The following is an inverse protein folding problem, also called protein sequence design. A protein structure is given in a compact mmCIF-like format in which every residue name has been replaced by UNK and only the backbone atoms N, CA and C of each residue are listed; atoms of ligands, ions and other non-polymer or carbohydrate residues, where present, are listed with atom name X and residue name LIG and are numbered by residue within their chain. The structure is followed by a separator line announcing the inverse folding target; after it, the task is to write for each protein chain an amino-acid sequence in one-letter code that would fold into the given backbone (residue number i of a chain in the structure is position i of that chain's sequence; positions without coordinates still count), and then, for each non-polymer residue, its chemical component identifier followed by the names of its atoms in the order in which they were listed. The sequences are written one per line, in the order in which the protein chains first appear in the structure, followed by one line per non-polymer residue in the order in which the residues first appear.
data_IF_670739084451
#
_entry.id   IF_670739084451
#
_cell.length_a   1.000
_cell.length_b   1.000
_cell.length_c   1.000
_cell.angle_alpha   90.00
_cell.angle_beta   90.00
_cell.angle_gamma   90.00
#
_symmetry.space_group_name_H-M   'P 1'
#
loop_
_entity.id
_entity.type
_entity.pdbx_description
1 polymer ?
#
# COMPACT_ATOMS: atom_id res chain seq x y z
N UNK A 1 4.37 0.16 1.01
CA UNK A 1 4.01 0.51 -0.46
C UNK A 1 4.22 1.54 -1.36
N UNK A 2 3.76 1.88 -2.39
CA UNK A 2 4.27 3.25 -3.48
C UNK A 2 3.22 3.63 -3.86
N UNK A 3 3.01 4.77 -3.82
CA UNK A 3 1.91 5.67 -4.75
C UNK A 3 2.71 6.96 -5.62
N UNK A 4 1.79 7.28 -6.24
CA UNK A 4 2.18 8.77 -6.98
C UNK A 4 0.80 9.77 -7.47
N UNK A 5 1.51 10.69 -6.76
CA UNK A 5 0.81 11.75 -6.60
C UNK A 5 -0.17 12.10 -7.69
N UNK A 6 -1.34 12.16 -7.80
CA UNK A 6 -2.13 12.67 -9.30
C UNK A 6 -2.61 14.02 -9.02
N UNK A 7 -2.28 14.80 -8.11
CA UNK A 7 -2.45 16.26 -7.31
C UNK A 7 -1.37 16.90 -6.25
N UNK A 8 -0.97 17.94 -6.17
CA UNK A 8 -0.35 18.89 -5.45
C UNK A 8 -1.08 18.42 -4.21
N UNK A 9 -0.17 18.96 -3.15
CA UNK A 9 -0.94 18.75 -1.24
C UNK A 9 -0.05 19.37 -0.75
N UNK A 10 -0.72 21.17 -0.21
CA UNK A 10 -0.08 21.68 0.78
C UNK A 10 -0.61 21.50 2.23
N UNK A 11 0.03 21.03 2.97
CA UNK A 11 0.00 20.49 4.63
C UNK A 11 -1.15 21.85 5.20
N UNK A 12 -1.86 21.69 5.84
CA UNK A 12 -2.68 22.69 6.64
C UNK A 12 -2.67 22.36 8.52
N UNK A 13 -2.30 21.34 8.77
CA UNK A 13 -1.70 20.68 9.65
C UNK A 13 -0.50 20.25 10.39
N UNK A 14 0.14 20.27 11.14
CA UNK A 14 1.19 19.97 11.47
C UNK A 14 1.54 18.20 11.65
N UNK A 15 0.58 17.63 11.28
CA UNK A 15 0.34 15.79 11.06
C UNK A 15 0.77 15.70 9.86
N UNK A 16 0.01 16.46 8.73
CA UNK A 16 0.12 16.14 7.40
C UNK A 16 0.96 16.41 6.36
N UNK A 17 1.15 15.69 5.85
CA UNK A 17 2.63 15.56 4.80
C UNK A 17 2.47 16.33 3.82
N UNK A 18 2.86 17.44 3.02
CA UNK A 18 3.11 18.42 1.90
C UNK A 18 3.62 17.40 0.79
N UNK A 19 3.10 17.15 -0.50
CA UNK A 19 4.04 17.15 -1.50
C UNK A 19 3.21 17.27 -3.05
N UNK A 20 4.11 17.43 -3.86
CA UNK A 20 3.96 17.52 -5.55
C UNK A 20 3.30 16.62 -6.02
N UNK A 21 2.20 17.25 -7.36
CA UNK A 21 2.03 16.27 -8.59
C UNK A 21 3.65 15.24 -9.08
N UNK A 22 2.80 13.85 -9.15
CA UNK A 22 4.03 13.53 -9.90
C UNK A 22 5.13 12.79 -8.66
N UNK A 23 5.27 13.55 -7.69
CA UNK A 23 6.01 12.68 -6.43
C UNK A 23 5.44 11.03 -6.64
N UNK A 24 6.74 10.53 -5.94
CA UNK A 24 6.51 9.17 -5.69
C UNK A 24 6.47 9.13 -3.89
N UNK A 25 5.09 9.08 -3.36
CA UNK A 25 5.27 8.41 -1.83
C UNK A 25 5.39 7.15 -1.22
N UNK A 26 6.00 7.15 -0.49
CA UNK A 26 6.18 5.46 0.25
C UNK A 26 4.82 5.62 1.46
N UNK A 27 3.92 4.80 0.99
CA UNK A 27 2.72 4.48 2.11
C UNK A 27 2.79 3.34 2.93
N UNK A 28 2.79 4.00 4.17
CA UNK A 28 3.37 3.15 5.32
C UNK A 28 2.42 2.66 6.05
N UNK A 29 0.78 3.30 6.17
CA UNK A 29 -0.57 2.52 7.07
C UNK A 29 -1.60 3.34 6.16
N UNK A 30 -2.51 2.32 5.55
CA UNK A 30 -3.62 2.53 5.15
C UNK A 30 -4.87 2.07 5.62
N UNK A 31 -4.76 1.51 6.57
CA UNK A 31 -5.66 0.21 7.32
C UNK A 31 -6.74 1.40 8.45
N UNK A 32 -6.14 2.09 8.90
CA UNK A 32 -7.09 3.53 9.87
C UNK A 32 -7.86 3.98 9.23
N UNK A 33 -7.36 4.55 8.29
CA UNK A 33 -8.86 5.25 8.24
C UNK A 33 -9.07 5.70 6.31
N UNK A 34 -9.88 5.81 5.48
CA UNK A 34 -10.15 5.59 4.39
C UNK A 34 -9.73 6.62 3.05
N UNK A 35 -9.99 7.80 3.89
CA UNK A 35 -9.77 9.61 3.63
C UNK A 35 -8.21 9.49 3.89
N UNK A 36 -7.31 9.10 4.61
CA UNK A 36 -5.95 9.61 5.22
C UNK A 36 -5.27 8.48 5.19
N UNK A 37 -4.04 8.41 4.37
CA UNK A 37 -2.95 7.57 4.66
C UNK A 37 -2.17 8.36 5.49
N UNK A 38 -1.04 7.48 5.93
CA UNK A 38 -0.09 7.81 6.44
C UNK A 38 1.13 7.31 5.44
N UNK A 39 2.41 8.55 5.05
CA UNK A 39 3.02 8.41 4.25
C UNK A 39 4.44 8.74 4.60
N UNK A 40 5.40 8.45 4.04
CA UNK A 40 6.86 9.10 3.98
C UNK A 40 7.11 9.44 2.57
N UNK A 41 8.18 10.88 2.33
CA UNK A 41 8.36 11.29 1.32
C UNK A 41 9.53 12.45 2.08
N UNK A 42 10.76 11.60 1.43
CA UNK A 42 12.36 12.30 1.43
C UNK A 42 12.40 12.55 2.99
N UNK A 43 12.45 10.99 3.47
CA UNK A 43 11.88 11.04 5.26
C UNK A 43 11.25 11.76 6.47
N UNK A 44 10.39 12.60 5.70
CA UNK A 44 9.15 13.42 6.71
C UNK A 44 7.98 12.23 6.49
N UNK A 45 7.85 12.03 7.82
CA UNK A 45 5.95 11.27 7.71
C UNK A 45 5.21 12.14 8.20
N UNK A 46 4.04 11.74 7.68
CA UNK A 46 2.83 12.57 7.57
C UNK A 46 1.48 12.16 7.22
N UNK A 47 0.27 12.54 7.00
CA UNK A 47 -0.94 12.05 6.59
C UNK A 47 -1.29 12.89 5.38
N UNK A 48 -1.62 12.02 4.24
CA UNK A 48 -1.95 12.42 3.02
C UNK A 48 -3.11 11.48 2.41
N UNK A 49 -3.83 13.01 1.67
CA UNK A 49 -5.27 12.38 1.35
C UNK A 49 -5.51 11.26 0.40
N UNK A 50 -6.02 10.22 0.39
CA UNK A 50 -5.97 8.98 -0.36
C UNK A 50 -6.47 9.33 -1.84
N UNK A 51 -7.32 10.11 -1.98
CA UNK A 51 -8.32 10.46 -3.55
C UNK A 51 -7.04 11.47 -4.47
N UNK A 52 -5.87 11.71 -3.56
CA UNK A 52 -4.88 12.34 -4.40
C UNK A 52 -3.53 11.60 -4.89
N UNK A 53 -3.84 10.51 -4.28
CA UNK A 53 -2.53 9.19 -5.02
C UNK A 53 -3.70 8.50 -5.70
N UNK A 54 -2.13 7.58 -7.00
CA UNK A 54 -2.36 6.14 -7.06
C UNK A 54 -1.49 5.24 -6.40
N UNK A 55 -2.11 4.25 -6.17
CA UNK A 55 -1.16 3.13 -5.51
C UNK A 55 -0.65 2.66 -6.91
N UNK A 56 0.51 2.43 -6.59
CA UNK A 56 1.29 1.35 -7.91
C UNK A 56 0.80 0.11 -7.51
N UNK A 57 0.14 -0.12 -8.88
CA UNK A 57 -0.30 -1.70 -8.87
C UNK A 57 0.91 -2.58 -9.28
N UNK A 58 1.01 -3.33 -8.21
CA UNK A 58 1.78 -4.70 -8.46
C UNK A 58 1.33 -5.45 -8.59
N UNK A 59 1.36 -6.60 -9.58
CA UNK A 59 0.81 -7.67 -9.93
C UNK A 59 1.18 -8.82 -9.22
N UNK A 60 1.72 -8.77 -7.85
CA UNK A 60 2.56 -9.65 -6.75
C UNK A 60 1.83 -9.33 -5.81
N UNK A 61 1.18 -8.19 -5.73
CA UNK A 61 0.08 -7.67 -4.41
C UNK A 61 -0.88 -7.62 -4.22
N UNK A 62 -1.83 -8.42 -3.55
CA UNK A 62 -2.87 -8.81 -3.76
C UNK A 62 -4.00 -8.51 -2.82
N UNK A 63 -3.57 -7.43 -1.32
CA UNK A 63 -4.18 -7.15 -0.71
C UNK A 63 -4.95 -8.15 0.53
N UNK A 64 -5.79 -7.33 0.39
CA UNK A 64 -6.90 -8.64 1.68
C UNK A 64 -7.62 -9.63 0.86
N UNK A 65 -6.88 -10.65 0.43
CA UNK A 65 -6.93 -12.03 0.16
C UNK A 65 -6.64 -13.12 1.49
N UNK A 66 -7.81 -14.36 1.49
CA UNK A 66 -7.18 -15.00 2.89
C UNK A 66 -6.21 -16.00 2.15
N UNK A 67 -5.74 -16.68 2.95
CA UNK A 67 -4.52 -17.83 2.80
C UNK A 67 -5.08 -18.76 1.87
N UNK A 68 -6.23 -19.52 2.03
CA UNK A 68 -7.02 -20.05 1.32
C UNK A 68 -7.00 -19.91 -0.32
N UNK A 69 -7.77 -18.46 -0.47
CA UNK A 69 -7.67 -17.57 -1.86
C UNK A 69 -6.38 -18.03 -2.61
N UNK A 70 -5.65 -17.21 -1.64
CA UNK A 70 -3.85 -17.27 -2.09
C UNK A 70 -3.26 -18.49 -2.69
N UNK A 71 -3.49 -19.45 -2.17
CA UNK A 71 -3.23 -20.93 -1.69
C UNK A 71 -4.13 -21.49 -3.82
N UNK A 72 -5.46 -21.55 -3.92
CA UNK A 72 -6.40 -21.39 -4.61
C UNK A 72 -5.60 -20.65 -5.90
N UNK A 73 -4.83 -18.94 -5.75
CA UNK A 73 -4.55 -18.68 -6.93
C UNK A 73 -3.42 -18.73 -7.76
N UNK A 74 -2.43 -19.99 -6.75
CA UNK A 74 -0.99 -20.16 -6.93
C UNK A 74 -1.29 -21.52 -7.84
N UNK A 75 -2.06 -22.19 -7.32
CA UNK A 75 -2.50 -24.03 -7.74
C UNK A 75 -1.80 -24.00 -8.80
N UNK A 76 -2.41 -23.05 -9.86
CA UNK A 76 -2.21 -23.50 -11.28
C UNK A 76 -1.29 -22.36 -12.08
N UNK A 77 -0.11 -21.84 -11.30
CA UNK A 77 0.99 -21.28 -11.67
C UNK A 77 2.33 -22.16 -11.53
N UNK A 78 3.24 -21.60 -12.15
CA UNK A 78 4.83 -22.40 -11.74
C UNK A 78 5.16 -22.58 -10.49
N UNK A 79 6.13 -23.41 -10.27
CA UNK A 79 6.74 -23.51 -8.96
C UNK A 79 7.57 -22.12 -8.68
N UNK A 80 7.58 -21.73 -7.21
CA UNK A 80 8.08 -19.94 -7.26
C UNK A 80 7.18 -18.93 -7.74
N UNK A 81 6.46 -19.04 -8.00
CA UNK A 81 5.40 -18.25 -8.42
C UNK A 81 4.71 -17.34 -6.65
N UNK A 82 5.08 -16.61 -6.54
CA UNK A 82 4.27 -15.84 -5.38
C UNK A 82 3.41 -14.49 -5.25
N UNK A 83 3.08 -14.39 -4.01
CA UNK A 83 2.17 -13.19 -4.03
C UNK A 83 2.19 -12.50 -2.34
N UNK A 84 1.91 -11.36 -2.00
CA UNK A 84 1.95 -10.75 -1.02
C UNK A 84 0.44 -10.29 -0.49
N UNK A 85 0.42 -10.42 0.38
CA UNK A 85 -1.27 -10.08 0.90
C UNK A 85 -1.15 -9.98 2.44
N UNK A 86 -2.26 -9.02 2.81
CA UNK A 86 -2.51 -8.90 4.02
C UNK A 86 -2.15 -9.98 5.35
N UNK A 87 -1.46 -10.18 6.35
CA UNK A 87 -2.03 -10.83 7.31
C UNK A 87 -3.46 -11.60 7.93
N UNK A 88 -3.63 -12.25 7.72
CA UNK A 88 -4.86 -12.51 8.87
C UNK A 88 -4.80 -12.86 10.47
N UNK A 89 -3.42 -12.94 11.01
CA UNK A 89 -3.30 -13.33 11.83
C UNK A 89 -2.65 -12.16 13.18
N UNK A 90 -1.81 -10.97 12.29
CA UNK A 90 -1.45 -9.85 12.13
C UNK A 90 -1.44 -8.98 11.63
N UNK A 91 -2.63 -7.89 12.23
CA UNK A 91 -3.24 -6.42 11.70
C UNK A 91 -2.01 -5.77 11.39
N UNK A 92 -1.66 -4.92 10.13
CA UNK A 92 -0.84 -4.24 9.78
C UNK A 92 0.49 -5.12 8.87
N UNK A 93 0.20 -6.42 9.19
CA UNK A 93 1.62 -7.01 8.45
C UNK A 93 1.49 -7.80 7.36
N UNK A 94 2.29 -7.89 6.63
CA UNK A 94 2.13 -8.91 5.35
C UNK A 94 2.33 -10.30 5.52
N UNK A 95 1.76 -11.13 4.43
CA UNK A 95 2.13 -12.08 4.43
C UNK A 95 2.73 -12.84 3.27
N UNK A 96 3.38 -13.88 2.95
CA UNK A 96 4.12 -13.76 1.99
C UNK A 96 3.58 -15.60 1.32
N UNK A 97 2.88 -15.84 0.21
CA UNK A 97 2.82 -17.11 -0.20
C UNK A 97 3.10 -17.46 -1.69
N UNK A 98 3.97 -18.79 -1.66
CA UNK A 98 4.37 -19.02 -2.36
C UNK A 98 4.32 -20.60 -2.97
N UNK A 99 4.14 -20.87 -4.24
CA UNK A 99 3.72 -22.48 -4.60
C UNK A 99 5.54 -22.86 -4.31
#
# INVERSE_FOLDING_TARGET
MEAVAKHEFNATADDELSFKRSQVLKILNMEDDMNWYRAELDGKEGLIPSNYIEMKNHNWYYGRITRADAEKLLMNKHEGAFLIRISESSPGDFSLSVK
#
